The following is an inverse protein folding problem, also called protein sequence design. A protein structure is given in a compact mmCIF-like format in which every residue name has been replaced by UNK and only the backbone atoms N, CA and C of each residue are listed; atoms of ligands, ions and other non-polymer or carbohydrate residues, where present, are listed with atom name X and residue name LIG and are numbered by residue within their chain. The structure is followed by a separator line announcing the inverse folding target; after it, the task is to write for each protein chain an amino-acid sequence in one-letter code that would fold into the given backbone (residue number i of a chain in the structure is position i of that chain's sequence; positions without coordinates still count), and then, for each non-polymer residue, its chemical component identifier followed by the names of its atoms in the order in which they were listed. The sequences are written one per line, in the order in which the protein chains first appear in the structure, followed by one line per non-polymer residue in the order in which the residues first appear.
data_IF_512987475566
#
_entry.id   IF_512987475566
#
_cell.length_a   1.000
_cell.length_b   1.000
_cell.length_c   1.000
_cell.angle_alpha   90.00
_cell.angle_beta   90.00
_cell.angle_gamma   90.00
#
_symmetry.space_group_name_H-M   'P 1'
#
loop_
_entity.id
_entity.type
_entity.pdbx_description
1 polymer ?
#
# COMPACT_ATOMS: atom_id res chain seq x y z
N UNK A 1 4.66 14.77 -11.23
CA UNK A 1 3.40 14.51 -11.37
C UNK A 1 2.79 12.75 -11.10
N UNK A 2 1.50 12.88 -10.83
CA UNK A 2 1.31 11.35 -11.05
C UNK A 2 1.08 10.64 -11.62
N UNK A 3 0.58 11.11 -12.84
CA UNK A 3 0.62 10.70 -14.44
C UNK A 3 1.96 10.25 -14.65
N UNK A 4 2.97 11.37 -14.87
CA UNK A 4 4.41 10.95 -15.34
C UNK A 4 4.65 9.56 -13.81
N UNK A 5 4.65 9.55 -12.67
CA UNK A 5 4.66 8.57 -12.42
C UNK A 5 4.26 7.60 -12.63
N UNK A 6 3.03 7.34 -13.14
CA UNK A 6 2.35 5.88 -13.09
C UNK A 6 2.85 5.31 -14.56
N UNK A 7 3.23 6.46 -15.31
CA UNK A 7 3.73 5.97 -16.54
C UNK A 7 4.89 5.31 -16.99
N UNK A 8 5.81 6.36 -15.83
CA UNK A 8 7.70 5.32 -15.35
C UNK A 8 7.37 4.00 -14.95
N UNK A 9 6.09 4.21 -13.61
CA UNK A 9 5.98 2.64 -13.29
C UNK A 9 5.96 1.62 -14.02
N UNK A 10 4.88 1.91 -15.35
CA UNK A 10 4.58 0.69 -15.92
C UNK A 10 3.56 -0.69 -15.63
N UNK A 11 2.77 -0.38 -14.12
CA UNK A 11 2.41 -1.30 -14.22
C UNK A 11 1.04 -1.16 -13.90
N UNK A 12 0.19 -1.81 -13.59
CA UNK A 12 -1.48 -1.37 -13.47
C UNK A 12 -2.04 -1.51 -11.84
N UNK A 13 -1.02 -1.59 -11.15
CA UNK A 13 -0.73 -1.86 -9.44
C UNK A 13 -0.40 -0.34 -8.83
N UNK A 14 0.09 0.38 -9.78
CA UNK A 14 0.31 1.69 -9.41
C UNK A 14 -0.59 2.36 -8.46
N UNK A 15 -1.94 2.82 -9.20
CA UNK A 15 -2.93 3.41 -8.18
C UNK A 15 -3.01 2.81 -6.81
N UNK A 16 -3.31 1.45 -7.07
CA UNK A 16 -3.39 0.43 -5.91
C UNK A 16 -2.45 0.75 -4.21
N UNK A 17 -0.98 0.61 -5.14
CA UNK A 17 -0.43 1.19 -4.41
C UNK A 17 -0.39 2.63 -3.72
N UNK A 18 -0.37 3.80 -4.47
CA UNK A 18 -0.21 4.58 -3.88
C UNK A 18 -1.59 5.33 -2.98
N UNK A 19 -2.90 4.68 -3.03
CA UNK A 19 -4.24 4.60 -2.28
C UNK A 19 -3.95 4.04 -1.23
N UNK A 20 -3.45 2.75 -0.96
CA UNK A 20 -3.06 2.02 0.32
C UNK A 20 -1.92 3.03 1.14
N UNK A 21 -0.85 3.07 0.45
CA UNK A 21 0.35 3.71 1.17
C UNK A 21 0.09 4.82 1.45
N UNK A 22 -0.68 5.90 1.47
CA UNK A 22 -1.68 7.21 1.20
C UNK A 22 -2.98 6.97 2.14
N UNK A 23 -3.46 5.62 2.05
CA UNK A 23 -4.32 5.34 3.31
C UNK A 23 -4.10 4.59 4.77
N UNK A 24 -2.47 3.97 4.64
CA UNK A 24 -1.85 3.80 5.80
C UNK A 24 -0.76 4.74 6.60
N UNK A 25 -0.53 5.84 5.57
CA UNK A 25 -0.43 6.99 6.61
C UNK A 25 -0.96 7.58 7.34
N UNK A 26 -2.62 7.95 6.60
CA UNK A 26 -3.44 8.18 7.55
C UNK A 26 -3.96 7.68 8.78
N UNK A 27 -4.15 5.83 8.54
CA UNK A 27 -4.18 5.25 9.78
C UNK A 27 -3.39 5.30 10.81
N UNK A 28 -2.37 5.29 10.43
CA UNK A 28 -0.91 5.44 11.53
C UNK A 28 -1.10 6.96 11.66
N UNK A 29 -1.12 7.97 11.30
CA UNK A 29 -1.08 9.01 12.60
C UNK A 29 -2.25 9.59 12.92
N UNK A 30 -3.65 8.78 12.90
CA UNK A 30 -4.53 8.37 13.34
C UNK A 30 -4.25 7.79 14.85
N UNK A 31 -3.54 6.75 14.75
CA UNK A 31 -3.15 5.99 15.91
C UNK A 31 -2.55 6.86 16.89
N UNK A 32 -1.51 7.42 16.58
CA UNK A 32 -0.17 8.09 17.08
C UNK A 32 -1.45 9.23 18.11
N UNK A 33 -2.65 10.23 17.57
CA UNK A 33 -3.11 11.15 17.60
C UNK A 33 -4.30 10.49 19.11
N UNK A 34 -5.17 9.22 18.36
CA UNK A 34 -5.80 8.88 19.15
C UNK A 34 -5.57 7.76 20.34
N UNK A 35 -4.68 6.44 19.78
CA UNK A 35 -4.32 5.97 20.51
C UNK A 35 -3.23 5.76 21.36
N UNK A 36 -2.54 6.44 21.43
CA UNK A 36 -1.00 6.98 21.76
C UNK A 36 -0.04 6.08 21.50
N UNK A 37 0.16 5.47 20.23
CA UNK A 37 0.67 4.97 19.30
C UNK A 37 2.42 5.78 19.31
N UNK A 38 3.48 5.15 18.69
CA UNK A 38 4.76 5.84 18.54
C UNK A 38 4.69 5.61 17.01
N UNK A 39 5.52 6.80 16.89
CA UNK A 39 5.91 7.16 15.30
C UNK A 39 6.97 6.06 14.67
N UNK A 40 6.21 4.70 14.28
CA UNK A 40 7.19 4.04 13.21
C UNK A 40 6.74 3.50 11.99
N UNK A 41 8.12 3.46 11.23
CA UNK A 41 7.51 2.68 9.82
C UNK A 41 7.32 1.48 9.53
N UNK A 42 7.79 0.88 10.26
CA UNK A 42 7.55 -0.73 10.53
C UNK A 42 5.98 -0.57 10.96
N UNK A 43 5.74 -0.03 11.71
CA UNK A 43 3.95 -0.47 12.11
C UNK A 43 3.14 0.58 10.77
N UNK A 44 3.42 1.37 10.14
CA UNK A 44 3.09 1.87 8.93
C UNK A 44 3.14 0.95 7.97
N UNK A 45 4.28 0.25 7.87
CA UNK A 45 4.59 -0.69 6.46
C UNK A 45 3.69 -2.08 6.77
N UNK A 46 3.90 -2.92 7.94
CA UNK A 46 3.14 -3.91 8.29
C UNK A 46 1.33 -3.54 8.07
N UNK A 47 0.60 -2.08 8.21
CA UNK A 47 -0.50 -2.10 7.95
C UNK A 47 -0.43 -2.14 6.52
N UNK A 48 0.23 -1.11 5.66
CA UNK A 48 0.08 -1.42 4.23
C UNK A 48 0.20 -3.12 3.69
N UNK A 49 1.30 -3.88 3.85
CA UNK A 49 0.73 -4.75 3.42
C UNK A 49 0.18 -5.31 3.76
N UNK A 50 -0.47 -5.55 4.94
CA UNK A 50 -1.86 -6.03 5.41
C UNK A 50 -2.91 -5.67 4.10
N UNK A 51 -3.24 -4.07 4.35
CA UNK A 51 -4.39 -3.53 3.36
C UNK A 51 -4.08 -4.69 1.81
N UNK A 52 -3.01 -4.70 1.07
CA UNK A 52 -2.46 -4.83 0.04
C UNK A 52 -3.04 -6.45 0.21
N UNK A 53 -2.48 -6.96 1.28
CA UNK A 53 -2.62 -8.36 0.81
C UNK A 53 -4.51 -8.90 0.77
N UNK A 54 -5.08 -8.42 1.88
CA UNK A 54 -6.92 -7.84 1.42
C UNK A 54 -7.35 -7.68 0.18
N UNK A 55 -6.85 -6.43 -1.00
CA UNK A 55 -6.90 -6.18 -2.03
C UNK A 55 -6.45 -7.67 -3.27
N UNK A 56 -5.85 -8.02 -2.59
CA UNK A 56 -5.74 -9.41 -3.52
C UNK A 56 -6.89 -10.43 -3.23
N UNK A 57 -7.54 -10.75 -2.63
CA UNK A 57 -8.89 -11.46 -2.08
C UNK A 57 -9.89 -11.19 -3.14
N UNK A 58 -9.76 -9.70 -3.64
CA UNK A 58 -10.76 -9.15 -5.06
C UNK A 58 -10.49 -8.87 -5.98
N UNK A 59 -8.92 -8.95 -6.54
CA UNK A 59 -7.95 -8.41 -7.94
C UNK A 59 -7.85 -9.89 -8.57
N UNK A 60 -8.61 -9.12 -9.92
CA UNK A 60 -8.26 -10.39 -10.98
C UNK A 60 -6.65 -11.11 -11.22
N UNK A 61 -6.83 -12.43 -11.24
CA UNK A 61 -5.73 -13.18 -11.04
C UNK A 61 -4.16 -12.37 -11.54
N UNK A 62 -4.35 -11.80 -12.56
CA UNK A 62 -2.67 -11.11 -13.07
C UNK A 62 -2.74 -9.51 -12.81
N UNK A 63 -3.36 -9.37 -11.98
CA UNK A 63 -3.36 -8.15 -10.91
C UNK A 63 -2.78 -8.55 -9.54
N UNK A 64 -3.30 -9.36 -9.34
CA UNK A 64 -3.15 -10.62 -7.75
C UNK A 64 -1.57 -10.33 -8.25
N UNK A 65 -1.57 -11.57 -8.83
CA UNK A 65 0.51 -11.78 -8.95
C UNK A 65 1.49 -10.88 -9.46
N UNK A 66 0.95 -9.51 -10.16
CA UNK A 66 1.88 -8.01 -10.12
C UNK A 66 1.88 -7.93 -8.54
N UNK A 67 0.87 -8.19 -7.51
CA UNK A 67 0.69 -7.04 -6.07
C UNK A 67 1.76 -8.04 -5.50
N UNK A 68 1.75 -9.51 -5.88
CA UNK A 68 2.25 -10.71 -4.98
C UNK A 68 4.01 -10.21 -5.64
N UNK A 69 4.23 -9.83 -6.37
CA UNK A 69 5.45 -10.09 -6.70
C UNK A 69 6.46 -8.60 -6.23
N UNK A 70 5.32 -7.77 -5.96
CA UNK A 70 5.69 -6.07 -5.99
C UNK A 70 6.00 -6.84 -3.88
N UNK A 71 5.06 -7.53 -2.81
CA UNK A 71 4.68 -6.94 -2.11
C UNK A 71 6.64 -8.28 -1.80
N UNK A 72 6.57 -9.67 -2.35
CA UNK A 72 7.69 -10.12 -2.12
C UNK A 72 9.43 -9.66 -2.23
N UNK A 73 9.34 -8.13 -3.02
CA UNK A 73 10.52 -7.41 -3.84
C UNK A 73 10.45 -6.33 -2.70
N UNK A 74 9.60 -6.02 -1.39
CA UNK A 74 9.72 -5.17 -0.24
C UNK A 74 10.06 -5.48 0.86
#
# INVERSE_FOLDING_TARGET
MVITSRETFGSTIFREIVILATWSIWCHRNSIIFDNKNLSFMAWRASFVREMDLVTLRAKPVVKEQIISFLSSL
#
